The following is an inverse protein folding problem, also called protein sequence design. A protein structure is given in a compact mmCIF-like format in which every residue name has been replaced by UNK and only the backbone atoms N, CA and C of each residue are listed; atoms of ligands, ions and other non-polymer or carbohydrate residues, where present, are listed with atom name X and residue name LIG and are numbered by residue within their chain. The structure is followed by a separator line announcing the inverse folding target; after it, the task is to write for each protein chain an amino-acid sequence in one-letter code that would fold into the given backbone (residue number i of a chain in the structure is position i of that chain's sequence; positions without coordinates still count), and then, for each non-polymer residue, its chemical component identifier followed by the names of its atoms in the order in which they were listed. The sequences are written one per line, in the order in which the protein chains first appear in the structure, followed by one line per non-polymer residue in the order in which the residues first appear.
data_IF_196288219173
#
_entry.id   IF_196288219173
#
_cell.length_a   1.000
_cell.length_b   1.000
_cell.length_c   1.000
_cell.angle_alpha   90.00
_cell.angle_beta   90.00
_cell.angle_gamma   90.00
#
_symmetry.space_group_name_H-M   'P 1'
#
loop_
_entity.id
_entity.type
_entity.pdbx_description
1 polymer ?
#
# COMPACT_ATOMS: atom_id res chain seq x y z
N UNK A 1 -5.61 -10.70 -1.06
CA UNK A 1 -4.46 -10.71 -3.06
C UNK A 1 -3.98 -11.90 -2.85
N UNK A 2 -3.86 -12.88 -4.17
CA UNK A 2 -2.72 -13.85 -4.65
C UNK A 2 -2.25 -12.66 -5.41
N UNK A 3 -1.00 -13.20 -5.37
CA UNK A 3 -0.29 -12.44 -6.63
C UNK A 3 -0.03 -13.85 -7.72
N UNK A 4 -0.49 -13.34 -8.47
CA UNK A 4 -0.51 -13.96 -9.70
C UNK A 4 0.30 -13.60 -10.59
N UNK A 5 1.00 -14.27 -11.60
CA UNK A 5 2.05 -13.89 -12.45
C UNK A 5 2.47 -12.89 -12.84
N UNK A 6 1.26 -11.85 -12.89
CA UNK A 6 1.65 -10.51 -13.13
C UNK A 6 1.36 -9.79 -11.87
N UNK A 7 1.73 -8.83 -11.52
CA UNK A 7 2.03 -8.36 -10.04
C UNK A 7 0.99 -6.82 -10.39
N UNK A 8 0.65 -6.30 -11.24
CA UNK A 8 -0.04 -5.22 -11.87
C UNK A 8 -1.22 -5.68 -13.00
N UNK A 9 -1.27 -7.04 -13.47
CA UNK A 9 -2.46 -7.44 -14.46
C UNK A 9 -3.02 -8.66 -13.88
N UNK A 10 -4.28 -8.36 -12.74
CA UNK A 10 -5.18 -9.72 -12.35
C UNK A 10 -5.78 -10.29 -13.73
N UNK A 11 -5.54 -9.71 -14.84
CA UNK A 11 -6.60 -10.61 -16.04
C UNK A 11 -6.01 -12.10 -16.11
N UNK A 12 -4.46 -12.34 -15.74
CA UNK A 12 -3.96 -13.75 -16.32
C UNK A 12 -3.96 -14.67 -15.36
N UNK A 13 -4.94 -14.28 -14.56
CA UNK A 13 -5.03 -15.45 -13.47
C UNK A 13 -6.83 -15.51 -12.65
N UNK A 14 -6.80 -16.39 -12.33
CA UNK A 14 -8.68 -16.78 -11.72
C UNK A 14 -8.70 -16.11 -10.64
N UNK A 15 -8.41 -14.07 -10.58
CA UNK A 15 -9.09 -13.50 -9.69
C UNK A 15 -9.85 -12.31 -9.92
N UNK A 16 -10.79 -12.30 -8.64
CA UNK A 16 -11.92 -11.44 -9.05
C UNK A 16 -11.24 -10.40 -7.87
N UNK A 17 -11.17 -8.87 -8.56
CA UNK A 17 -11.09 -8.48 -7.29
C UNK A 17 -12.22 -6.91 -7.66
N UNK A 18 -13.29 -7.06 -6.71
CA UNK A 18 -14.50 -5.84 -6.89
C UNK A 18 -14.33 -5.20 -5.77
N UNK A 19 -14.20 -3.56 -6.41
CA UNK A 19 -15.07 -1.99 -5.56
C UNK A 19 -16.21 -1.91 -5.88
N UNK A 20 -16.60 -0.58 -5.08
CA UNK A 20 -18.05 -0.12 -5.49
C UNK A 20 -17.91 0.94 -4.46
N UNK A 21 -19.11 1.49 -4.71
CA UNK A 21 -19.98 2.83 -4.18
C UNK A 21 -21.11 2.35 -3.09
N UNK A 22 -20.97 2.34 -1.77
CA UNK A 22 -22.10 2.60 -1.26
C UNK A 22 -23.16 3.67 -1.51
N UNK A 23 -24.47 3.85 -1.70
CA UNK A 23 -25.13 4.55 -2.33
C UNK A 23 -26.50 4.52 -1.77
N UNK A 24 -26.28 3.80 -0.53
CA UNK A 24 -27.79 4.17 0.65
C UNK A 24 -27.10 4.93 1.60
N UNK A 25 -28.66 5.66 2.01
CA UNK A 25 -28.19 5.82 3.55
C UNK A 25 -28.56 7.22 3.81
N UNK A 26 -28.82 8.11 5.06
CA UNK A 26 -29.90 9.30 5.09
C UNK A 26 -29.17 10.36 4.90
N UNK A 27 -27.68 10.79 4.73
CA UNK A 27 -26.44 11.08 4.27
C UNK A 27 -26.43 12.13 2.99
N UNK A 28 -26.51 10.74 2.43
CA UNK A 28 -26.55 10.52 0.90
C UNK A 28 -28.11 10.88 0.54
N UNK A 29 -29.23 10.94 0.72
CA UNK A 29 -30.33 11.70 0.53
C UNK A 29 -30.85 13.12 0.72
N UNK A 30 -30.04 13.05 1.90
CA UNK A 30 -30.25 15.05 2.64
C UNK A 30 -29.41 15.45 1.73
N UNK A 31 -28.24 15.04 1.25
CA UNK A 31 -27.23 15.55 0.14
C UNK A 31 -27.89 16.04 -1.28
N UNK A 32 -28.51 14.88 -1.84
CA UNK A 32 -29.04 15.00 -2.93
C UNK A 32 -30.01 15.78 -2.78
N UNK A 33 -30.91 16.40 -1.71
CA UNK A 33 -32.18 17.16 -1.81
C UNK A 33 -31.28 18.40 -1.56
N UNK A 34 -30.53 18.79 -0.86
CA UNK A 34 -29.88 20.19 -0.71
C UNK A 34 -29.33 20.47 -1.87
N UNK A 35 -28.92 19.85 -3.01
CA UNK A 35 -28.35 19.66 -4.26
C UNK A 35 -29.62 20.25 -5.09
N UNK A 36 -30.63 19.79 -4.75
CA UNK A 36 -31.95 19.86 -5.82
C UNK A 36 -31.71 18.96 -6.87
N UNK A 37 -31.13 17.74 -6.96
CA UNK A 37 -31.00 16.30 -7.56
C UNK A 37 -31.83 15.39 -6.81
N UNK A 38 -32.02 14.59 -7.85
CA UNK A 38 -32.53 13.21 -7.17
C UNK A 38 -31.35 12.52 -6.50
N UNK A 39 -31.53 11.73 -5.84
CA UNK A 39 -30.74 10.51 -5.08
C UNK A 39 -29.81 9.64 -6.48
N UNK A 40 -30.75 9.15 -6.76
CA UNK A 40 -29.90 7.99 -8.06
C UNK A 40 -28.99 9.70 -8.77
N UNK A 41 -29.22 10.16 -9.41
CA UNK A 41 -27.99 11.41 -10.05
C UNK A 41 -26.98 12.04 -9.60
N UNK A 42 -27.10 11.79 -7.81
CA UNK A 42 -26.59 12.52 -7.33
C UNK A 42 -25.24 11.71 -6.63
N UNK A 43 -25.64 9.94 -6.58
CA UNK A 43 -24.94 8.49 -6.50
C UNK A 43 -24.23 8.66 -7.77
N UNK A 44 -24.73 8.84 -9.12
CA UNK A 44 -24.00 8.76 -10.47
C UNK A 44 -22.61 9.81 -10.65
N UNK A 45 -23.01 10.87 -10.11
CA UNK A 45 -21.37 11.34 -10.01
C UNK A 45 -20.49 11.00 -8.88
N UNK A 46 -20.81 10.86 -7.68
CA UNK A 46 -20.49 10.14 -6.56
C UNK A 46 -19.39 8.94 -7.28
N UNK A 47 -20.25 7.84 -7.89
CA UNK A 47 -19.62 6.59 -8.16
C UNK A 47 -18.59 7.01 -9.36
N UNK A 48 -19.22 7.82 -10.52
CA UNK A 48 -17.87 8.71 -11.83
C UNK A 48 -17.10 8.84 -10.90
N UNK A 49 -16.72 9.90 -9.76
CA UNK A 49 -15.78 10.22 -8.91
C UNK A 49 -14.81 9.20 -8.26
N UNK A 50 -15.46 8.33 -8.06
CA UNK A 50 -14.46 6.84 -7.30
C UNK A 50 -14.10 6.45 -8.37
N UNK A 51 -14.61 6.05 -9.33
CA UNK A 51 -14.21 5.13 -10.82
C UNK A 51 -12.49 6.15 -11.43
N UNK A 52 -12.88 7.64 -10.92
CA UNK A 52 -11.53 8.05 -12.05
C UNK A 52 -10.35 7.79 -10.88
N UNK A 53 -10.91 8.05 -9.69
CA UNK A 53 -9.82 8.45 -8.52
C UNK A 53 -9.12 6.85 -8.60
N UNK A 54 -9.91 5.73 -9.10
CA UNK A 54 -9.22 4.29 -8.76
C UNK A 54 -8.37 4.82 -9.96
N UNK A 55 -8.54 5.01 -10.96
CA UNK A 55 -7.48 5.26 -12.26
C UNK A 55 -6.57 6.14 -12.20
N UNK A 56 -6.41 7.14 -11.07
CA UNK A 56 -5.73 8.15 -11.06
C UNK A 56 -4.44 7.88 -10.34
N UNK A 57 -5.23 6.50 -9.19
CA UNK A 57 -4.06 5.77 -8.50
C UNK A 57 -3.68 4.71 -8.97
N UNK A 58 -3.95 4.48 -10.15
CA UNK A 58 -3.30 2.91 -10.71
C UNK A 58 -4.47 1.73 -10.59
N UNK A 59 -5.34 2.00 -9.81
CA UNK A 59 -6.16 0.82 -8.72
C UNK A 59 -7.28 -0.12 -9.71
N UNK A 60 -6.31 -0.74 -10.55
CA UNK A 60 -7.06 -2.29 -11.25
C UNK A 60 -8.20 -3.05 -10.58
N UNK A 61 -9.11 -3.31 -11.01
CA UNK A 61 -9.74 -4.23 -10.40
C UNK A 61 -11.15 -4.83 -12.05
N UNK A 62 -11.67 -5.83 -11.18
CA UNK A 62 -12.01 -7.05 -12.14
C UNK A 62 -13.66 -6.25 -12.35
N UNK A 63 -14.18 -5.83 -11.66
CA UNK A 63 -15.71 -5.51 -11.64
C UNK A 63 -15.63 -3.39 -10.49
N UNK A 64 -16.45 -2.96 -10.78
CA UNK A 64 -16.77 -1.82 -9.79
C UNK A 64 -18.72 -1.85 -9.90
N UNK A 65 -19.12 -2.37 -8.57
CA UNK A 65 -20.76 -2.77 -7.84
C UNK A 65 -20.67 -1.53 -7.31
N UNK A 66 -22.04 -1.35 -7.87
CA UNK A 66 -22.80 0.15 -7.03
C UNK A 66 -23.86 -0.69 -6.42
N UNK A 67 -24.35 -0.42 -4.95
CA UNK A 67 -25.31 -0.87 -4.11
C UNK A 67 -26.93 -0.85 -4.30
N UNK A 68 -26.79 -0.05 -5.49
CA UNK A 68 -28.22 0.40 -6.03
C UNK A 68 -28.24 -0.38 -7.42
N UNK A 69 -27.54 -1.71 -7.88
CA UNK A 69 -27.04 -2.08 -9.23
C UNK A 69 -28.31 -3.42 -8.94
N UNK A 70 -29.24 -3.77 -10.04
CA UNK A 70 -29.58 -4.64 -9.88
C UNK A 70 -29.58 -6.04 -9.49
N UNK A 71 -28.43 -6.17 -9.55
CA UNK A 71 -27.58 -7.51 -9.20
C UNK A 71 -27.15 -7.60 -7.48
N UNK A 72 -26.71 -6.39 -7.41
CA UNK A 72 -26.59 -6.34 -6.00
C UNK A 72 -27.96 -6.52 -5.06
N UNK A 73 -29.53 -6.15 -5.53
CA UNK A 73 -30.39 -6.16 -4.85
C UNK A 73 -30.59 -7.31 -4.62
N UNK A 74 -29.93 -8.22 -5.83
CA UNK A 74 -30.49 -9.80 -6.35
C UNK A 74 -29.84 -10.73 -5.16
N UNK A 75 -28.61 -10.27 -5.36
CA UNK A 75 -27.67 -11.02 -4.01
C UNK A 75 -28.19 -10.85 -2.72
N UNK A 76 -28.50 -9.51 -2.11
CA UNK A 76 -28.89 -8.93 -1.40
C UNK A 76 -30.13 -9.29 -0.46
N UNK A 77 -31.15 -9.77 -1.54
CA UNK A 77 -32.16 -10.33 -1.61
C UNK A 77 -32.19 -11.78 -0.80
N UNK A 78 -31.14 -12.75 -1.92
CA UNK A 78 -30.43 -14.07 -1.69
C UNK A 78 -30.23 -14.13 -0.68
N UNK A 79 -29.10 -13.31 0.24
CA UNK A 79 -28.23 -13.26 1.42
C UNK A 79 -29.70 -13.22 3.17
N UNK A 80 -30.44 -12.15 2.76
CA UNK A 80 -31.71 -12.01 3.51
C UNK A 80 -32.62 -13.29 3.96
N UNK A 81 -33.30 -13.85 2.45
CA UNK A 81 -33.94 -15.08 2.62
C UNK A 81 -33.36 -16.04 3.48
N UNK A 82 -31.74 -16.53 2.78
CA UNK A 82 -31.29 -17.70 3.43
C UNK A 82 -31.40 -17.62 5.02
N UNK A 83 -30.80 -16.60 5.59
CA UNK A 83 -30.90 -16.40 6.68
C UNK A 83 -31.90 -15.93 7.31
N UNK A 84 -32.64 -15.31 7.07
CA UNK A 84 -34.29 -15.63 7.45
C UNK A 84 -34.66 -16.90 8.29
N UNK A 85 -34.86 -17.70 6.23
CA UNK A 85 -35.21 -19.19 6.34
C UNK A 85 -34.49 -20.03 7.36
N UNK A 86 -33.08 -19.88 8.08
CA UNK A 86 -32.38 -20.41 9.05
C UNK A 86 -32.19 -19.79 10.45
N UNK A 87 -33.37 -18.83 11.16
CA UNK A 87 -33.18 -18.54 11.97
C UNK A 87 -32.54 -17.30 12.55
N UNK A 88 -31.72 -17.07 11.45
CA UNK A 88 -30.42 -15.88 12.08
C UNK A 88 -31.02 -14.41 12.30
N UNK A 89 -32.25 -14.14 11.70
CA UNK A 89 -32.42 -12.93 11.73
C UNK A 89 -33.22 -12.77 13.04
N UNK A 90 -33.43 -11.96 13.63
CA UNK A 90 -34.43 -11.48 14.66
C UNK A 90 -34.45 -10.02 14.83
N UNK A 91 -35.38 -9.53 14.97
CA UNK A 91 -35.97 -8.32 15.70
C UNK A 91 -35.56 -7.66 16.73
N UNK A 92 -34.46 -6.83 17.19
CA UNK A 92 -34.15 -6.42 18.00
C UNK A 92 -34.86 -4.37 18.11
N UNK A 93 -35.10 -4.09 19.08
CA UNK A 93 -35.30 -2.49 19.90
C UNK A 93 -33.91 -2.19 19.84
N UNK A 94 -33.25 -1.30 19.55
CA UNK A 94 -32.36 -0.27 19.85
C UNK A 94 -32.61 1.26 20.30
N UNK A 95 -32.06 1.22 21.77
CA UNK A 95 -32.35 3.32 21.71
C UNK A 95 -31.14 3.58 22.43
N UNK A 96 -30.54 4.59 22.15
CA UNK A 96 -29.27 5.49 22.18
C UNK A 96 -28.95 6.45 22.10
N UNK A 97 -27.94 6.95 22.10
CA UNK A 97 -27.57 8.20 21.77
C UNK A 97 -27.06 8.28 20.25
N UNK A 98 -27.60 8.88 19.08
CA UNK A 98 -27.03 8.29 17.87
C UNK A 98 -26.41 9.78 17.57
N UNK A 99 -25.35 9.66 16.98
CA UNK A 99 -24.49 10.85 16.50
C UNK A 99 -24.92 10.61 14.73
N UNK A 100 -25.39 11.80 14.23
CA UNK A 100 -25.69 11.80 12.75
C UNK A 100 -24.10 11.73 11.62
N UNK A 101 -22.88 12.73 12.80
CA UNK A 101 -21.90 13.04 12.07
C UNK A 101 -20.92 11.44 11.92
N UNK A 102 -21.17 11.21 13.04
CA UNK A 102 -20.32 9.77 13.41
C UNK A 102 -20.45 8.92 13.54
N UNK A 103 -22.05 8.62 12.93
CA UNK A 103 -23.04 7.43 12.13
C UNK A 103 -23.13 6.51 12.92
N UNK A 104 -22.47 6.43 14.62
CA UNK A 104 -22.76 5.73 16.00
C UNK A 104 -23.46 5.92 16.89
N UNK A 105 -23.82 5.19 17.86
CA UNK A 105 -25.01 5.33 18.78
C UNK A 105 -23.69 4.93 20.07
N UNK A 106 -24.35 6.26 21.15
CA UNK A 106 -23.19 6.54 22.54
C UNK A 106 -23.75 6.22 23.56
N UNK A 107 -23.26 5.46 24.68
CA UNK A 107 -23.82 4.92 26.10
C UNK A 107 -24.01 6.10 26.65
N UNK A 108 -24.76 6.09 27.84
CA UNK A 108 -25.16 7.26 28.77
C UNK A 108 -23.95 8.13 29.39
N UNK A 109 -23.10 6.93 29.31
CA UNK A 109 -21.73 7.81 30.17
C UNK A 109 -20.70 8.92 28.85
N UNK A 110 -20.96 8.28 27.65
CA UNK A 110 -20.12 8.83 26.45
C UNK A 110 -20.84 10.19 25.88
N UNK A 111 -21.71 11.00 26.59
CA UNK A 111 -22.45 11.69 26.59
C UNK A 111 -22.42 12.83 27.73
N UNK A 112 -22.46 14.20 27.54
CA UNK A 112 -22.89 15.35 28.94
C UNK A 112 -23.50 16.15 28.03
N UNK A 113 -24.87 16.83 28.74
CA UNK A 113 -25.72 17.82 28.87
C UNK A 113 -25.05 18.99 28.34
N UNK A 114 -25.43 19.93 27.41
CA UNK A 114 -24.60 21.21 26.94
C UNK A 114 -26.11 22.07 26.72
N UNK A 115 -26.20 23.33 27.26
CA UNK A 115 -27.32 24.44 27.17
C UNK A 115 -26.60 25.44 25.53
N UNK A 116 -26.92 25.78 24.70
CA UNK A 116 -26.55 26.38 23.66
C UNK A 116 -26.81 27.55 23.41
N UNK A 117 -26.18 28.80 23.29
CA UNK A 117 -26.57 30.00 23.57
C UNK A 117 -27.89 30.86 23.35
N UNK A 118 -28.61 29.91 22.75
CA UNK A 118 -30.12 30.17 23.12
C UNK A 118 -31.23 29.66 23.75
N UNK A 119 -30.04 28.62 24.68
CA UNK A 119 -31.28 28.49 25.41
C UNK A 119 -31.55 26.91 25.55
N UNK A 120 -30.88 26.11 24.80
CA UNK A 120 -31.34 25.07 24.03
C UNK A 120 -30.83 23.91 24.54
N UNK A 121 -31.24 23.00 25.86
CA UNK A 121 -30.87 21.73 26.17
C UNK A 121 -30.39 20.65 25.10
N UNK A 122 -28.93 20.17 24.54
CA UNK A 122 -28.55 19.46 23.88
C UNK A 122 -27.90 18.28 24.63
N UNK A 123 -27.11 17.05 23.82
CA UNK A 123 -26.56 16.37 24.83
C UNK A 123 -25.53 16.02 23.42
N UNK A 124 -24.04 16.34 23.94
CA UNK A 124 -22.87 16.38 22.99
C UNK A 124 -21.78 14.73 23.30
N UNK A 125 -21.29 14.15 22.80
CA UNK A 125 -20.72 13.30 22.70
C UNK A 125 -18.93 14.03 23.37
N UNK A 126 -18.45 12.79 24.07
CA UNK A 126 -16.96 12.82 25.02
C UNK A 126 -15.67 11.77 24.51
N UNK A 127 -16.17 11.05 23.40
CA UNK A 127 -15.14 10.52 22.97
C UNK A 127 -13.81 10.77 22.30
N UNK A 128 -13.21 10.94 22.98
CA UNK A 128 -11.68 10.90 22.43
C UNK A 128 -10.80 11.33 24.45
N UNK A 129 -11.44 10.94 25.10
CA UNK A 129 -10.60 11.66 26.59
C UNK A 129 -9.87 9.95 27.12
N UNK A 130 -9.01 9.38 26.87
CA UNK A 130 -8.10 8.75 27.46
C UNK A 130 -6.71 9.09 27.31
N UNK A 131 -6.25 10.53 27.48
CA UNK A 131 -4.26 11.00 28.20
C UNK A 131 -3.96 11.39 29.08
N UNK A 132 -3.56 10.94 30.20
CA UNK A 132 -3.03 11.57 31.38
C UNK A 132 -4.01 12.63 31.85
N UNK A 133 -4.01 12.22 33.75
CA UNK A 133 -4.19 13.41 34.61
C UNK A 133 -3.31 14.61 34.84
N UNK A 134 -2.26 14.96 33.84
CA UNK A 134 -1.25 16.04 34.01
C UNK A 134 -1.09 16.89 33.16
N UNK A 135 -1.80 17.10 32.03
CA UNK A 135 -1.54 18.04 30.81
C UNK A 135 -3.11 19.05 30.84
N UNK A 136 -3.48 20.11 31.33
CA UNK A 136 -4.02 21.05 31.12
C UNK A 136 -3.56 21.52 30.05
N UNK A 137 -4.81 21.64 28.75
CA UNK A 137 -4.60 22.34 27.33
C UNK A 137 -3.21 22.15 26.21
N UNK A 138 -4.26 20.78 25.42
CA UNK A 138 -3.35 21.07 23.79
C UNK A 138 -4.37 19.97 23.16
N UNK A 139 -5.54 20.18 22.58
CA UNK A 139 -6.29 19.69 21.44
C UNK A 139 -5.48 18.06 20.80
N UNK A 140 -6.78 17.10 20.70
CA UNK A 140 -7.91 16.93 19.44
C UNK A 140 -8.67 16.30 20.57
N UNK A 141 -10.18 17.39 20.07
CA UNK A 141 -11.33 17.21 20.84
C UNK A 141 -12.45 16.83 19.21
N UNK A 142 -12.18 15.89 18.74
CA UNK A 142 -12.82 16.57 17.02
C UNK A 142 -14.10 16.23 16.62
N UNK A 143 -15.03 16.23 17.25
CA UNK A 143 -16.67 15.96 16.82
C UNK A 143 -17.63 17.05 17.42
N UNK A 144 -17.51 16.87 19.27
CA UNK A 144 -18.15 17.46 19.70
C UNK A 144 -19.89 17.54 19.53
N UNK A 145 -19.76 16.27 18.75
CA UNK A 145 -21.49 16.49 17.66
C UNK A 145 -22.22 15.84 18.73
N UNK A 146 -23.29 17.16 18.47
CA UNK A 146 -24.89 16.70 19.13
C UNK A 146 -25.36 15.57 18.76
N UNK A 147 -25.69 14.82 19.90
CA UNK A 147 -26.31 13.55 19.25
C UNK A 147 -28.17 13.89 19.92
N UNK A 148 -28.48 12.74 19.03
CA UNK A 148 -30.00 12.92 19.08
C UNK A 148 -30.58 11.22 19.91
N UNK A 149 -31.33 11.36 21.29
CA UNK A 149 -32.06 9.97 21.44
C UNK A 149 -32.67 9.36 20.14
N UNK A 150 -32.47 7.93 20.17
CA UNK A 150 -33.12 7.46 18.95
C UNK A 150 -33.34 6.04 19.19
N UNK A 151 -34.98 5.37 19.04
CA UNK A 151 -35.23 4.55 19.17
C UNK A 151 -35.53 3.71 18.16
N UNK A 152 -34.97 2.73 17.66
CA UNK A 152 -35.31 1.79 16.24
C UNK A 152 -35.77 0.27 16.35
N UNK A 153 -36.73 0.22 15.71
CA UNK A 153 -36.71 -1.43 15.83
C UNK A 153 -35.99 -2.08 14.37
N UNK A 154 -34.63 -2.68 14.87
CA UNK A 154 -34.08 -3.03 13.54
C UNK A 154 -33.39 -4.62 13.33
N UNK A 155 -33.46 -5.52 12.41
CA UNK A 155 -33.27 -6.57 12.40
C UNK A 155 -31.46 -6.50 12.96
N UNK A 156 -30.65 -7.20 13.58
CA UNK A 156 -29.77 -7.79 14.26
C UNK A 156 -29.17 -9.19 14.12
N UNK A 157 -27.56 -9.07 13.64
CA UNK A 157 -26.97 -10.04 13.66
C UNK A 157 -25.51 -9.62 14.95
N UNK A 158 -25.51 -11.31 15.38
CA UNK A 158 -24.46 -10.98 16.63
C UNK A 158 -23.05 -10.96 16.59
N UNK A 159 -22.49 -9.59 16.06
CA UNK A 159 -21.32 -9.70 15.92
C UNK A 159 -20.51 -9.71 16.82
N UNK A 160 -20.52 -9.52 18.35
CA UNK A 160 -20.00 -10.28 19.22
C UNK A 160 -19.06 -11.55 19.22
N UNK A 161 -18.91 -12.38 18.30
CA UNK A 161 -18.41 -13.64 18.24
C UNK A 161 -16.97 -12.99 17.36
N UNK A 162 -16.81 -12.14 16.61
CA UNK A 162 -16.02 -11.48 15.79
C UNK A 162 -14.88 -9.87 16.49
N UNK A 163 -15.30 -9.77 17.62
CA UNK A 163 -14.80 -8.75 18.80
C UNK A 163 -13.38 -8.83 18.62
N UNK A 164 -12.45 -10.03 18.42
CA UNK A 164 -11.28 -9.69 18.74
C UNK A 164 -10.28 -9.69 17.37
N UNK A 165 -10.76 -9.90 16.68
CA UNK A 165 -10.38 -9.48 14.95
C UNK A 165 -10.65 -8.32 14.82
N UNK A 166 -11.98 -7.44 15.20
CA UNK A 166 -11.91 -6.29 15.21
C UNK A 166 -10.92 -5.55 15.49
N UNK A 167 -10.80 -5.82 16.82
CA UNK A 167 -10.32 -5.39 18.04
C UNK A 167 -8.62 -5.15 17.44
N UNK A 168 -8.69 -6.07 16.59
CA UNK A 168 -6.78 -6.62 16.39
C UNK A 168 -6.72 -5.22 15.06
N UNK A 169 -7.69 -4.81 14.28
CA UNK A 169 -7.79 -3.92 13.22
C UNK A 169 -7.22 -2.34 13.76
N UNK A 170 -8.62 -2.04 14.87
CA UNK A 170 -8.74 -0.97 15.34
C UNK A 170 -7.64 -0.43 16.01
N UNK A 171 -6.18 -0.68 15.90
CA UNK A 171 -5.16 -0.68 16.81
C UNK A 171 -4.10 -0.11 16.11
N UNK A 172 -4.37 0.38 14.33
CA UNK A 172 -3.29 0.62 13.71
C UNK A 172 -2.94 1.92 13.76
N UNK A 173 -1.56 2.08 13.59
CA UNK A 173 -1.04 3.61 13.46
C UNK A 173 -1.67 4.54 12.70
N UNK A 174 -1.41 6.02 13.29
CA UNK A 174 -2.18 6.70 12.35
C UNK A 174 -0.72 7.29 11.44
N UNK A 175 -1.55 7.51 9.97
CA UNK A 175 -0.99 7.91 8.78
C UNK A 175 -1.38 9.28 9.04
N UNK A 176 -0.33 9.98 8.55
CA UNK A 176 -0.01 11.46 8.34
C UNK A 176 1.05 11.63 7.19
N UNK A 177 0.64 12.56 6.39
CA UNK A 177 1.24 13.19 4.58
C UNK A 177 2.61 13.10 5.07
N UNK A 178 2.98 13.67 6.49
CA UNK A 178 4.69 14.10 6.48
C UNK A 178 5.38 12.70 6.26
N UNK A 179 4.73 11.95 7.70
CA UNK A 179 5.42 10.50 7.90
C UNK A 179 5.45 9.88 6.52
N UNK A 180 4.98 9.63 5.59
CA UNK A 180 4.96 9.20 4.33
C UNK A 180 5.40 9.82 2.86
N UNK A 181 5.26 11.10 3.18
CA UNK A 181 6.28 11.70 2.21
C UNK A 181 7.87 11.81 2.35
N UNK A 182 8.05 11.54 4.27
CA UNK A 182 9.63 11.71 4.78
C UNK A 182 10.23 10.12 4.35
N UNK A 183 8.85 9.23 4.71
CA UNK A 183 9.53 7.50 4.05
C UNK A 183 9.84 7.30 2.53
N UNK A 184 9.44 7.66 1.75
CA UNK A 184 8.82 7.53 0.20
C UNK A 184 10.51 8.53 -0.29
N UNK A 185 10.65 9.56 0.62
CA UNK A 185 11.66 10.51 0.08
C UNK A 185 13.31 9.57 0.93
N UNK A 186 13.04 9.14 1.81
CA UNK A 186 14.22 8.10 2.31
C UNK A 186 14.08 6.67 1.44
N UNK A 187 13.42 5.97 1.42
CA UNK A 187 13.60 5.03 0.78
C UNK A 187 13.90 5.18 -0.68
N UNK A 188 12.43 5.40 -1.72
CA UNK A 188 12.40 5.27 -2.76
C UNK A 188 13.42 6.48 -3.38
N UNK A 189 13.45 7.79 -3.03
CA UNK A 189 14.60 8.90 -3.79
C UNK A 189 15.83 8.49 -3.42
N UNK A 190 16.17 8.20 -1.50
CA UNK A 190 17.75 8.29 -0.97
C UNK A 190 18.30 7.38 -1.56
N UNK A 191 17.39 6.04 -1.30
CA UNK A 191 18.33 4.83 -0.65
C UNK A 191 18.04 3.87 -2.82
N UNK A 192 17.04 3.96 -3.23
CA UNK A 192 16.69 2.91 -4.20
C UNK A 192 17.61 3.85 -5.16
N UNK A 193 16.57 4.87 -5.45
CA UNK A 193 17.03 5.48 -6.77
C UNK A 193 18.22 6.25 -6.78
N UNK A 194 19.02 6.39 -6.13
CA UNK A 194 20.79 7.14 -5.77
C UNK A 194 21.09 5.98 -5.80
N UNK A 195 21.11 4.89 -5.24
CA UNK A 195 21.79 3.41 -5.41
C UNK A 195 21.57 3.22 -7.13
N UNK A 196 20.91 3.07 -7.85
CA UNK A 196 20.74 2.63 -9.45
C UNK A 196 21.39 4.02 -9.93
N UNK A 197 20.79 5.50 -9.33
CA UNK A 197 21.45 6.47 -10.30
C UNK A 197 22.99 6.70 -10.12
N UNK A 198 23.63 6.26 -9.15
CA UNK A 198 25.03 5.88 -8.92
C UNK A 198 25.72 4.67 -9.59
N UNK A 199 24.88 3.63 -9.88
CA UNK A 199 25.35 2.72 -10.81
C UNK A 199 25.59 2.63 -11.77
N UNK A 200 24.64 3.21 -12.47
CA UNK A 200 24.63 3.34 -13.94
C UNK A 200 24.81 4.81 -14.72
N UNK A 201 26.62 5.18 -13.48
CA UNK A 201 27.03 6.25 -13.91
C UNK A 201 27.91 5.93 -15.43
N UNK A 202 28.25 6.79 -16.46
CA UNK A 202 28.49 6.22 -17.91
C UNK A 202 30.30 6.10 -17.65
N UNK A 203 30.68 6.99 -16.36
CA UNK A 203 32.49 6.25 -16.01
C UNK A 203 32.14 4.39 -15.34
N UNK A 204 31.48 4.03 -14.72
CA UNK A 204 31.75 2.75 -14.24
C UNK A 204 30.87 1.86 -15.41
N UNK A 205 29.98 2.39 -16.58
CA UNK A 205 29.15 1.16 -16.89
C UNK A 205 29.33 2.18 -18.50
N UNK A 206 30.33 2.35 -19.68
CA UNK A 206 30.29 3.42 -19.84
C UNK A 206 29.30 2.52 -21.76
N UNK A 207 29.43 1.31 -21.70
CA UNK A 207 28.40 0.73 -22.67
C UNK A 207 27.54 0.21 -22.20
N UNK A 208 26.71 0.91 -21.21
CA UNK A 208 25.36 1.12 -20.85
C UNK A 208 24.91 -1.12 -21.10
N UNK A 209 25.51 -1.55 -20.50
CA UNK A 209 25.40 -3.08 -20.64
C UNK A 209 25.28 -3.52 -19.27
N UNK A 210 23.97 -4.52 -19.20
CA UNK A 210 23.76 -5.11 -17.70
C UNK A 210 25.10 -6.24 -17.35
N UNK A 211 25.70 -6.72 -17.00
CA UNK A 211 26.56 -7.24 -16.64
C UNK A 211 25.93 -8.94 -16.17
N UNK A 212 26.93 -10.15 -16.90
CA UNK A 212 26.32 -11.20 -16.94
C UNK A 212 27.24 -12.38 -16.09
N UNK A 213 26.09 -13.07 -15.17
CA UNK A 213 27.18 -13.78 -14.01
C UNK A 213 26.22 -14.85 -13.51
N UNK A 214 26.43 -16.12 -13.98
CA UNK A 214 25.73 -17.27 -13.59
C UNK A 214 25.99 -18.23 -12.70
N UNK A 215 27.19 -17.81 -11.84
CA UNK A 215 27.96 -18.51 -10.76
C UNK A 215 28.69 -17.34 -9.54
N UNK A 216 27.88 -18.06 -8.09
CA UNK A 216 27.85 -17.18 -7.00
C UNK A 216 29.40 -17.84 -6.69
N UNK A 217 29.95 -18.79 -6.69
CA UNK A 217 31.31 -19.20 -6.06
C UNK A 217 32.23 -17.80 -7.17
N UNK A 218 32.13 -18.26 -8.40
CA UNK A 218 32.70 -17.40 -8.82
C UNK A 218 32.87 -16.34 -8.85
N UNK A 219 31.50 -15.25 -8.57
CA UNK A 219 31.00 -14.05 -7.96
C UNK A 219 31.89 -13.71 -6.87
N UNK A 220 31.76 -14.41 -5.63
CA UNK A 220 32.71 -14.68 -4.57
C UNK A 220 34.20 -14.48 -4.46
N UNK A 221 34.75 -14.82 -5.71
CA UNK A 221 36.04 -14.31 -5.69
C UNK A 221 36.56 -13.56 -6.32
N UNK A 222 36.23 -12.69 -6.99
CA UNK A 222 36.26 -11.26 -7.05
C UNK A 222 36.61 -10.27 -6.06
N UNK A 223 36.13 -10.37 -5.04
CA UNK A 223 36.63 -9.58 -3.36
C UNK A 223 37.29 -10.09 -2.54
N UNK A 224 38.06 -9.02 -3.01
CA UNK A 224 39.39 -9.30 -2.54
C UNK A 224 40.19 -8.57 -0.76
N UNK A 225 38.88 -7.71 -0.54
CA UNK A 225 38.59 -7.60 0.74
C UNK A 225 37.68 -8.20 1.69
N UNK A 226 37.78 -8.83 2.66
CA UNK A 226 36.91 -9.97 3.58
C UNK A 226 35.48 -8.83 3.96
N UNK A 227 35.42 -7.49 4.10
CA UNK A 227 34.19 -7.02 4.77
C UNK A 227 33.41 -6.65 3.46
N UNK A 228 33.52 -7.01 2.18
CA UNK A 228 32.83 -5.96 1.04
C UNK A 228 32.34 -7.58 0.53
N UNK A 229 33.08 -8.84 0.16
CA UNK A 229 33.11 -10.26 0.63
C UNK A 229 31.80 -10.46 1.93
N UNK A 230 32.19 -10.07 2.31
CA UNK A 230 31.06 -10.71 3.65
C UNK A 230 30.04 -10.19 3.56
N UNK A 231 30.19 -8.84 3.02
CA UNK A 231 28.68 -8.22 2.67
C UNK A 231 27.67 -8.26 1.65
N UNK A 232 28.66 -8.88 0.51
CA UNK A 232 28.44 -9.50 -0.61
C UNK A 232 27.53 -10.58 -0.62
N UNK A 233 28.07 -11.64 0.19
CA UNK A 233 27.49 -12.96 0.77
C UNK A 233 26.45 -12.68 1.57
N UNK A 234 26.53 -12.21 2.40
CA UNK A 234 24.82 -11.47 2.96
C UNK A 234 23.83 -11.21 2.15
N UNK A 235 24.07 -10.44 1.16
CA UNK A 235 23.19 -9.58 0.05
C UNK A 235 22.70 -10.46 -0.96
N UNK A 236 23.90 -11.80 -1.24
CA UNK A 236 23.23 -13.18 -2.33
C UNK A 236 22.52 -14.15 -1.31
N UNK A 237 22.80 -13.80 0.02
CA UNK A 237 22.08 -15.04 0.34
C UNK A 237 20.75 -14.30 0.89
N UNK A 238 20.26 -13.08 1.01
CA UNK A 238 19.45 -12.40 0.79
C UNK A 238 17.96 -12.26 -0.54
N UNK A 239 19.09 -12.16 -1.62
CA UNK A 239 18.57 -12.51 -3.12
C UNK A 239 18.03 -13.53 -3.47
N UNK A 240 18.99 -14.52 -3.03
CA UNK A 240 18.31 -16.10 -3.20
C UNK A 240 17.23 -16.83 -2.20
N UNK A 241 16.52 -15.74 -1.28
CA UNK A 241 15.96 -16.32 -0.02
C UNK A 241 14.44 -15.55 -0.36
N UNK A 242 14.75 -14.06 -0.98
CA UNK A 242 13.51 -12.97 -1.14
C UNK A 242 12.33 -13.43 -2.17
N UNK A 243 12.34 -14.61 -3.15
CA UNK A 243 11.14 -15.20 -4.06
C UNK A 243 10.48 -15.77 -2.71
N UNK A 244 10.82 -16.64 -2.11
CA UNK A 244 10.40 -17.55 -1.10
C UNK A 244 9.62 -16.71 -0.05
N UNK A 245 10.22 -16.06 0.47
CA UNK A 245 9.69 -15.67 1.57
C UNK A 245 8.72 -14.01 1.31
N UNK A 246 8.94 -13.37 0.32
CA UNK A 246 8.20 -12.60 -0.53
C UNK A 246 6.72 -12.70 -0.80
N UNK A 247 6.79 -14.38 -1.37
CA UNK A 247 5.68 -14.87 -1.84
C UNK A 247 4.74 -15.20 -0.65
N UNK A 248 5.58 -15.91 0.50
CA UNK A 248 4.80 -16.51 1.98
C UNK A 248 3.96 -14.98 2.25
N UNK A 249 4.87 -13.88 2.60
CA UNK A 249 4.24 -12.55 3.37
C UNK A 249 2.82 -12.00 2.18
N UNK A 250 2.96 -12.27 0.88
CA UNK A 250 1.94 -11.63 -0.07
C UNK A 250 0.67 -12.45 -0.21
N UNK A 251 0.84 -14.03 0.04
CA UNK A 251 0.01 -14.99 -0.07
C UNK A 251 -0.77 -14.41 1.32
N UNK A 252 -0.27 -14.38 2.47
CA UNK A 252 -0.74 -14.14 3.83
C UNK A 252 -1.01 -12.67 3.58
N UNK A 253 -1.03 -11.84 2.74
CA UNK A 253 -1.53 -10.17 2.69
C UNK A 253 -0.50 -9.57 3.94
N UNK A 254 0.31 -9.78 4.02
CA UNK A 254 1.47 -9.14 5.18
C UNK A 254 2.44 -8.08 3.94
N UNK A 255 2.05 -7.05 3.15
CA UNK A 255 2.60 -6.43 2.03
C UNK A 255 3.64 -5.42 2.79
N UNK A 256 3.13 -5.20 4.22
CA UNK A 256 4.49 -4.46 4.45
C UNK A 256 5.52 -5.32 4.96
N UNK A 257 5.73 -6.66 5.25
CA UNK A 257 6.76 -7.35 5.92
C UNK A 257 6.89 -7.37 4.71
N UNK A 258 6.90 -7.58 3.24
CA UNK A 258 7.68 -7.80 2.19
C UNK A 258 8.44 -6.35 2.00
N UNK A 259 7.76 -4.96 2.15
CA UNK A 259 8.39 -3.22 1.90
C UNK A 259 9.19 -3.33 2.94
N UNK A 260 9.33 -4.27 4.28
CA UNK A 260 10.59 -4.46 5.53
C UNK A 260 11.66 -4.63 4.57
N UNK A 261 11.50 -5.87 3.83
CA UNK A 261 12.65 -6.83 3.41
C UNK A 261 13.07 -6.28 2.35
N UNK A 262 12.28 -5.42 1.18
CA UNK A 262 12.97 -4.65 0.51
C UNK A 262 13.46 -3.54 1.00
N UNK A 263 13.39 -2.66 1.99
CA UNK A 263 14.33 -1.74 2.59
C UNK A 263 15.48 -2.49 3.10
N UNK A 264 15.41 -3.57 4.16
CA UNK A 264 16.62 -4.28 4.63
C UNK A 264 17.68 -4.30 3.45
N UNK A 265 16.88 -5.01 2.18
CA UNK A 265 17.89 -5.23 1.18
C UNK A 265 18.68 -4.18 0.29
N UNK A 266 17.88 -3.37 -0.29
CA UNK A 266 18.77 -1.88 -0.74
C UNK A 266 19.41 -1.36 0.38
N UNK A 267 19.44 -1.16 1.76
CA UNK A 267 20.25 -0.67 2.99
C UNK A 267 21.58 -1.63 2.98
N UNK A 268 21.56 -2.96 2.71
CA UNK A 268 22.64 -3.53 2.36
C UNK A 268 23.13 -3.61 1.12
N UNK A 269 22.85 -3.44 0.00
CA UNK A 269 23.36 -3.00 -1.35
C UNK A 269 24.20 -1.66 -1.31
N UNK A 270 23.56 -0.84 -0.70
CA UNK A 270 23.94 0.37 -0.31
C UNK A 270 25.44 0.64 0.46
N UNK A 271 25.33 -0.17 1.37
CA UNK A 271 26.20 -0.15 2.21
C UNK A 271 27.73 -1.27 1.24
N UNK A 272 27.06 -2.30 0.37
CA UNK A 272 27.90 -3.21 -0.62
C UNK A 272 28.71 -2.30 -1.58
N UNK A 273 27.64 -1.33 -2.04
CA UNK A 273 28.44 -0.39 -3.25
C UNK A 273 29.82 0.14 -3.05
N UNK A 274 28.90 1.02 -1.35
CA UNK A 274 29.71 1.97 -0.34
C UNK A 274 31.00 1.34 -0.32
N UNK A 275 31.45 0.10 0.30
CA UNK A 275 32.57 -0.48 0.36
C UNK A 275 33.41 -0.71 -0.67
N UNK A 276 33.01 -1.36 -2.10
CA UNK A 276 33.61 -1.69 -3.25
C UNK A 276 34.47 -0.57 -3.58
N UNK A 277 33.90 0.44 -3.45
CA UNK A 277 34.21 1.73 -4.07
C UNK A 277 34.16 1.66 -5.52
N UNK A 278 34.03 1.12 -6.04
CA UNK A 278 33.76 0.71 -7.74
C UNK A 278 34.27 1.61 -8.97
N UNK A 279 33.89 3.46 -7.70
CA UNK A 279 34.98 4.23 -8.85
C UNK A 279 36.01 4.36 -8.57
N UNK A 280 36.83 3.36 -7.77
CA UNK A 280 38.42 3.32 -7.81
C UNK A 280 38.92 2.34 -8.34
N UNK A 281 37.88 1.15 -8.85
CA UNK A 281 38.11 0.19 -9.44
C UNK A 281 39.02 0.39 -10.97
N UNK A 282 40.20 0.29 -11.24
CA UNK A 282 40.49 0.49 -12.47
C UNK A 282 41.40 -0.52 -13.05
N UNK A 283 42.02 -1.58 -12.79
CA UNK A 283 42.59 -2.45 -13.30
C UNK A 283 41.60 -3.93 -13.25
N UNK A 284 40.52 -3.99 -12.90
CA UNK A 284 40.21 -5.42 -12.80
C UNK A 284 38.05 -5.55 -13.02
N UNK A 285 38.19 -5.36 -14.41
CA UNK A 285 36.90 -5.39 -15.10
C UNK A 285 35.74 -5.97 -14.54
N UNK A 286 36.24 -7.60 -14.11
CA UNK A 286 35.76 -8.85 -13.78
C UNK A 286 34.97 -8.61 -12.53
N UNK A 287 36.20 -7.85 -11.55
CA UNK A 287 35.41 -7.25 -10.32
C UNK A 287 34.64 -6.13 -10.18
N UNK A 288 34.57 -4.78 -11.13
CA UNK A 288 33.94 -3.95 -11.52
C UNK A 288 32.40 -4.42 -11.88
N UNK A 289 32.48 -5.26 -12.73
CA UNK A 289 31.37 -5.98 -13.11
C UNK A 289 30.42 -6.65 -12.29
N UNK A 290 31.07 -7.67 -11.57
CA UNK A 290 30.68 -8.18 -10.26
C UNK A 290 30.02 -7.21 -9.38
N UNK A 291 30.41 -6.36 -8.50
CA UNK A 291 29.65 -5.10 -8.36
C UNK A 291 28.26 -4.45 -8.68
N UNK A 292 28.78 -4.28 -10.18
CA UNK A 292 27.99 -3.90 -10.86
C UNK A 292 26.43 -5.26 -11.06
N UNK A 293 26.87 -6.15 -11.19
CA UNK A 293 25.91 -7.14 -11.36
C UNK A 293 25.33 -7.43 -10.12
N UNK A 294 25.57 -7.46 -8.69
CA UNK A 294 25.31 -7.83 -7.60
C UNK A 294 24.19 -6.63 -7.44
N UNK A 295 24.46 -5.21 -7.46
CA UNK A 295 24.01 -4.02 -7.71
C UNK A 295 22.52 -3.84 -7.95
N UNK A 296 23.06 -4.19 -10.06
CA UNK A 296 21.44 -4.22 -10.75
C UNK A 296 20.82 -5.47 -10.71
N UNK A 297 21.10 -6.79 -9.98
CA UNK A 297 20.21 -7.92 -9.89
C UNK A 297 19.28 -7.22 -7.71
N UNK A 298 20.51 -6.48 -7.49
CA UNK A 298 19.50 -6.07 -5.98
C UNK A 298 18.37 -5.57 -6.90
N UNK A 299 18.52 -3.88 -7.50
CA UNK A 299 17.25 -3.04 -7.88
C UNK A 299 16.68 -3.72 -8.84
N UNK A 300 16.73 -4.52 -9.69
CA UNK A 300 15.17 -5.90 -10.55
C UNK A 300 14.21 -6.43 -9.29
N UNK A 301 15.17 -7.26 -8.47
CA UNK A 301 14.59 -7.77 -7.84
C UNK A 301 13.27 -6.90 -6.63
N UNK A 302 14.50 -6.29 -6.39
CA UNK A 302 13.56 -5.13 -5.60
C UNK A 302 11.85 -4.33 -6.12
N UNK A 303 12.59 -3.94 -7.50
CA UNK A 303 11.63 -3.27 -8.41
C UNK A 303 10.28 -3.94 -8.85
N UNK A 304 10.72 -5.45 -9.22
CA UNK A 304 9.38 -6.37 -9.44
C UNK A 304 8.73 -6.29 -8.44
N UNK A 305 9.01 -6.80 -7.13
CA UNK A 305 8.55 -7.01 -6.06
C UNK A 305 7.73 -5.69 -5.50
N UNK A 306 8.43 -4.65 -5.48
CA UNK A 306 7.56 -3.53 -5.49
C UNK A 306 6.70 -2.89 -5.95
N UNK A 307 6.14 -3.87 -7.56
CA UNK A 307 4.90 -3.28 -8.45
C UNK A 307 3.47 -3.32 -7.66
N UNK A 308 3.47 -4.42 -6.85
CA UNK A 308 1.74 -3.80 -6.27
C UNK A 308 1.91 -2.68 -5.17
N UNK A 309 3.10 -2.05 -4.73
CA UNK A 309 2.63 -1.04 -3.99
C UNK A 309 2.99 0.27 -4.70
N UNK A 310 3.98 0.09 -5.34
CA UNK A 310 4.46 1.57 -6.67
C UNK A 310 4.70 1.30 -8.27
N UNK A 311 3.44 0.79 -8.88
CA UNK A 311 3.65 -0.07 -9.88
C UNK A 311 4.92 0.86 -11.07
N UNK A 312 4.39 2.18 -10.93
CA UNK A 312 5.04 3.13 -11.87
C UNK A 312 6.47 3.81 -11.67
N UNK A 313 6.56 3.15 -10.21
CA UNK A 313 8.35 3.71 -9.82
C UNK A 313 8.48 1.98 -10.02
N UNK A 314 8.49 1.26 -9.81
CA UNK A 314 8.88 -0.37 -10.50
C UNK A 314 9.22 -0.19 -11.78
N UNK A 315 8.29 0.13 -12.34
CA UNK A 315 8.51 0.21 -14.02
C UNK A 315 9.51 0.78 -14.68
N UNK A 316 9.45 2.08 -14.14
CA UNK A 316 10.63 3.50 -14.51
C UNK A 316 11.96 2.45 -13.98
N UNK A 317 12.23 1.43 -13.02
CA UNK A 317 13.30 1.27 -12.47
C UNK A 317 13.95 -0.05 -13.26
N UNK A 318 13.40 -0.69 -13.70
CA UNK A 318 12.69 -2.14 -14.66
C UNK A 318 13.25 -1.30 -15.96
N UNK A 319 12.86 -0.34 -16.58
CA UNK A 319 13.08 0.38 -17.69
C UNK A 319 14.53 0.98 -17.80
N UNK A 320 14.76 1.30 -16.92
CA UNK A 320 16.10 2.11 -16.56
C UNK A 320 17.18 1.11 -17.12
N UNK A 321 17.19 -0.40 -16.29
CA UNK A 321 17.76 -1.61 -16.15
C UNK A 321 17.60 -2.11 -17.38
N UNK A 322 17.17 -1.70 -18.51
CA UNK A 322 16.63 -2.39 -19.48
C UNK A 322 15.84 -3.71 -19.70
N UNK A 323 14.89 -3.93 -18.42
CA UNK A 323 14.74 -5.37 -18.16
C UNK A 323 13.13 -5.26 -19.04
N UNK A 324 12.90 -6.40 -19.90
CA UNK A 324 11.65 -6.24 -21.00
C UNK A 324 10.78 -6.65 -20.15
N UNK A 325 9.37 -6.43 -20.41
CA UNK A 325 7.91 -6.36 -19.84
C UNK A 325 7.82 -8.25 -19.35
N UNK A 326 8.62 -8.73 -20.23
CA UNK A 326 8.33 -10.12 -20.13
C UNK A 326 9.04 -10.60 -18.96
N UNK A 327 10.07 -10.05 -18.70
CA UNK A 327 11.05 -10.22 -17.45
C UNK A 327 10.87 -10.06 -16.09
N UNK A 328 9.49 -9.20 -16.10
CA UNK A 328 9.09 -8.15 -15.41
C UNK A 328 8.17 -8.94 -13.80
N UNK A 329 8.11 -10.33 -14.02
CA UNK A 329 7.27 -11.33 -13.33
C UNK A 329 7.58 -11.53 -11.99
N UNK A 330 6.97 -12.41 -11.44
CA UNK A 330 7.03 -12.83 -9.89
C UNK A 330 8.07 -13.91 -10.66
N UNK A 331 7.94 -14.89 -11.65
CA UNK A 331 8.62 -15.95 -12.04
C UNK A 331 10.07 -15.91 -12.28
N UNK A 332 10.21 -14.62 -13.01
CA UNK A 332 11.61 -14.10 -13.49
C UNK A 332 12.25 -13.23 -12.28
N UNK A 333 11.61 -13.17 -11.45
CA UNK A 333 12.07 -12.38 -9.83
C UNK A 333 13.13 -13.14 -9.30
N UNK A 334 14.32 -13.99 -9.74
CA UNK A 334 14.95 -15.06 -8.95
C UNK A 334 16.28 -14.69 -9.49
N UNK A 335 17.06 -14.18 -8.12
CA UNK A 335 18.45 -14.26 -8.82
C UNK A 335 19.37 -15.33 -9.40
N UNK A 336 19.90 -14.58 -10.33
CA UNK A 336 20.62 -15.27 -11.72
C UNK A 336 19.87 -15.96 -12.31
N UNK A 337 18.48 -15.45 -12.20
CA UNK A 337 17.86 -15.82 -13.38
C UNK A 337 18.41 -15.70 -15.04
N UNK A 338 18.39 -16.52 -15.93
CA UNK A 338 18.92 -16.45 -17.89
C UNK A 338 18.15 -15.47 -18.04
N UNK A 339 19.09 -14.39 -18.73
CA UNK A 339 18.17 -13.05 -19.22
C UNK A 339 18.56 -13.73 -20.84
N UNK A 340 17.63 -13.41 -21.66
CA UNK A 340 17.40 -13.65 -22.91
C UNK A 340 17.73 -12.27 -23.61
N UNK A 341 17.76 -11.36 -23.37
CA UNK A 341 18.09 -9.89 -24.20
C UNK A 341 18.19 -8.44 -23.08
N UNK A 342 19.44 -8.33 -22.60
CA UNK A 342 19.37 -7.18 -21.61
C UNK A 342 19.33 -5.68 -22.39
N UNK A 343 18.45 -5.29 -22.67
CA UNK A 343 18.15 -3.91 -23.41
C UNK A 343 19.05 -3.07 -22.56
N UNK A 344 19.32 -1.81 -23.23
CA UNK A 344 20.30 -0.45 -22.40
C UNK A 344 20.27 -0.30 -21.47
N UNK A 345 21.03 -0.40 -21.00
CA UNK A 345 21.33 -0.24 -19.28
C UNK A 345 21.39 1.61 -18.94
N UNK A 346 20.48 2.45 -18.43
CA UNK A 346 20.87 3.70 -18.52
C UNK A 346 19.49 4.48 -18.70
N UNK A 347 19.52 6.30 -18.65
CA UNK A 347 18.92 7.27 -18.97
C UNK A 347 18.96 7.73 -20.41
N UNK A 348 17.92 8.38 -20.99
CA UNK A 348 18.12 9.29 -22.25
C UNK A 348 18.69 10.56 -22.03
N UNK A 349 18.09 10.81 -20.80
CA UNK A 349 18.58 12.41 -20.19
C UNK A 349 18.73 12.21 -18.46
N UNK A 350 19.71 13.37 -17.91
CA UNK A 350 20.44 13.15 -16.64
C UNK A 350 19.47 13.73 -15.59
N UNK A 351 18.35 13.07 -16.10
CA UNK A 351 17.26 13.50 -14.89
C UNK A 351 17.15 12.72 -13.20
N UNK A 352 16.91 13.36 -12.43
CA UNK A 352 16.95 12.75 -11.28
C UNK A 352 15.72 11.36 -11.70
N UNK A 353 16.32 9.91 -10.91
CA UNK A 353 15.37 8.79 -11.39
C UNK A 353 14.01 9.30 -10.44
N UNK A 354 13.39 9.97 -9.55
CA UNK A 354 12.35 10.19 -8.88
C UNK A 354 12.75 11.92 -8.52
N UNK A 355 11.30 12.52 -8.56
CA UNK A 355 11.21 13.62 -7.77
C UNK A 355 11.11 13.56 -6.44
N UNK A 356 11.97 14.58 -5.71
CA UNK A 356 11.61 14.46 -3.90
C UNK A 356 10.24 14.97 -3.85
N UNK A 357 9.44 14.38 -2.91
CA UNK A 357 8.34 15.13 -2.55
C UNK A 357 8.43 16.03 -1.80
N UNK A 358 7.97 17.42 -1.81
CA UNK A 358 8.11 18.83 -1.16
C UNK A 358 7.34 18.70 0.11
N UNK A 359 7.35 18.56 1.55
CA UNK A 359 6.66 19.02 1.99
C UNK A 359 6.60 20.77 2.31
N UNK A 360 5.14 21.08 1.78
CA UNK A 360 4.88 22.69 2.30
C UNK A 360 5.18 22.47 3.36
N UNK A 361 6.10 23.19 3.83
CA UNK A 361 6.63 24.13 5.10
C UNK A 361 5.82 24.90 5.89
#
# INVERSE_FOLDING_TARGET
MRCGNSLVQPSSSNFYFSTGTDEHGKKIHDAANATGVSPENHCDVYSNRFMNLSKKFGIKYTGFTRTTSPKHIEAVNHFWTLLDGRGHIFKRSYEGWYSLVDECFYNDYEVVGHTTNDGKQIKVCLKRTFVNFLLKFLIAIETKTVVTKISEENYAFDLSQFYEQIRHWANQPDFTLEKAATLVNAYLVNDLGNLLQRSINPRLNPLKQYPIRTDINELLTHFDDETSKATAKQLIEKLETLPEIATEHYDNQNIHRVLDLLVELVQLANLFFQQCEPWKIINSQIKLDSVLFITYETVRLTAIYLQPATPDFADKLLSILGIPHAERTIEAARFLNPRTDSGTVGMEKNEAVFPRIALNK
#
